data_IF_504484823097
#
_entry.id   IF_504484823097
#
_cell.length_a   1.000
_cell.length_b   1.000
_cell.length_c   1.000
_cell.angle_alpha   90.00
_cell.angle_beta   90.00
_cell.angle_gamma   90.00
#
_symmetry.space_group_name_H-M   'P 1'
#
loop_
_entity.id
_entity.type
_entity.pdbx_description
1 polymer ?
#
# COMPACT_ATOMS: atom_id res chain seq x y z
N UNK A 1 -17.55 -8.98 -11.80
CA UNK A 1 -17.78 -7.95 -10.58
C UNK A 1 -17.99 -8.54 -9.05
N UNK A 2 -17.67 -7.66 -8.18
CA UNK A 2 -17.96 -8.76 -6.97
C UNK A 2 -18.95 -9.13 -6.34
N UNK A 3 -18.92 -9.97 -5.52
CA UNK A 3 -20.24 -10.99 -5.05
C UNK A 3 -19.78 -10.49 -3.48
N UNK A 4 -19.28 -9.48 -2.84
CA UNK A 4 -19.10 -9.19 -1.29
C UNK A 4 -20.06 -9.43 -0.54
N UNK A 5 -20.34 -9.64 0.61
CA UNK A 5 -21.55 -9.28 1.18
C UNK A 5 -21.56 -7.81 1.78
N UNK A 6 -23.09 -7.74 1.94
CA UNK A 6 -22.59 -6.56 2.55
C UNK A 6 -22.13 -5.95 4.27
N UNK A 7 -21.21 -4.81 3.91
CA UNK A 7 -19.87 -4.75 5.19
C UNK A 7 -18.79 -5.90 5.29
N UNK A 8 -18.93 -6.60 4.50
CA UNK A 8 -18.36 -8.02 4.44
C UNK A 8 -17.24 -7.69 3.37
N UNK A 9 -15.92 -7.99 3.04
CA UNK A 9 -15.40 -8.11 1.93
C UNK A 9 -14.12 -9.11 1.79
N UNK A 10 -14.39 -9.53 0.51
CA UNK A 10 -13.19 -11.03 0.23
C UNK A 10 -11.90 -10.22 -0.35
N UNK A 11 -10.68 -10.52 -0.54
CA UNK A 11 -9.62 -10.93 -0.94
C UNK A 11 -8.79 -11.59 -2.06
N UNK A 12 -9.69 -12.38 -2.65
CA UNK A 12 -9.27 -13.55 -3.34
C UNK A 12 -8.48 -12.56 -4.17
N UNK A 13 -7.58 -13.49 -5.29
CA UNK A 13 -6.58 -12.77 -6.02
C UNK A 13 -7.54 -11.88 -7.46
N UNK A 14 -8.89 -12.71 -8.04
CA UNK A 14 -9.26 -12.36 -9.58
C UNK A 14 -9.82 -11.05 -8.67
N UNK A 15 -9.88 -10.16 -7.65
CA UNK A 15 -11.09 -9.12 -6.78
C UNK A 15 -10.01 -7.57 -6.98
N UNK A 16 -8.53 -8.24 -7.32
CA UNK A 16 -7.75 -7.50 -7.14
C UNK A 16 -7.35 -6.64 -9.04
N UNK A 17 -7.18 -5.28 -8.66
CA UNK A 17 -7.03 -4.67 -9.93
C UNK A 17 -5.70 -4.13 -10.43
N UNK A 18 -5.52 -4.11 -11.87
CA UNK A 18 -4.42 -4.03 -12.42
C UNK A 18 -4.36 -2.76 -12.76
N UNK A 19 -2.82 -1.74 -12.14
CA UNK A 19 -2.59 -0.89 -12.27
C UNK A 19 -2.04 -0.64 -13.55
N UNK A 20 -1.46 0.97 -13.83
CA UNK A 20 -0.81 1.69 -14.38
C UNK A 20 1.14 1.49 -14.15
N UNK A 21 0.96 0.36 -13.48
CA UNK A 21 2.47 0.21 -12.50
C UNK A 21 2.56 -1.42 -12.92
N UNK A 22 3.88 -1.69 -13.60
CA UNK A 22 3.73 -3.18 -13.86
C UNK A 22 3.80 -4.18 -12.16
N UNK A 23 3.59 -4.81 -12.01
CA UNK A 23 3.43 -5.62 -10.64
C UNK A 23 2.79 -5.17 -9.89
N UNK A 24 2.26 -4.05 -9.73
CA UNK A 24 1.55 -3.31 -8.50
C UNK A 24 -0.48 -3.62 -8.87
N UNK A 25 -0.54 -4.49 -8.31
CA UNK A 25 -2.42 -4.58 -8.21
C UNK A 25 -3.40 -4.19 -6.86
N UNK A 26 -4.09 -3.88 -6.63
CA UNK A 26 -5.00 -3.26 -5.64
C UNK A 26 -5.94 -4.01 -5.65
N UNK A 27 -6.66 -3.43 -4.43
CA UNK A 27 -8.45 -3.47 -3.96
C UNK A 27 -8.37 -2.55 -3.45
N UNK A 28 -9.31 -1.79 -3.41
CA UNK A 28 -9.73 -0.66 -2.74
C UNK A 28 -10.90 -0.09 -2.50
N UNK A 29 -11.09 -0.21 -0.87
CA UNK A 29 -12.66 -0.19 -0.11
C UNK A 29 -12.65 1.08 0.41
N UNK A 30 -13.79 1.65 0.58
CA UNK A 30 -14.04 3.13 1.21
C UNK A 30 -15.10 3.08 1.62
N UNK A 31 -14.59 3.73 3.22
CA UNK A 31 -15.51 3.81 4.38
C UNK A 31 -15.72 5.64 4.91
N UNK A 32 -16.79 5.97 5.54
CA UNK A 32 -16.90 7.33 6.11
C UNK A 32 -15.75 8.08 6.50
N UNK A 33 -14.78 7.25 7.44
CA UNK A 33 -13.84 8.29 7.67
C UNK A 33 -12.50 7.64 7.33
N UNK A 34 -12.52 6.33 6.86
CA UNK A 34 -11.13 5.35 6.21
C UNK A 34 -11.39 4.90 5.19
N UNK A 35 -10.09 5.02 4.86
CA UNK A 35 -10.34 3.75 3.04
C UNK A 35 -8.99 2.87 2.90
N UNK A 36 -9.22 2.08 2.78
CA UNK A 36 -8.46 1.01 2.80
C UNK A 36 -8.09 0.33 1.87
N UNK A 37 -6.51 0.42 1.00
CA UNK A 37 -5.71 -0.12 0.03
C UNK A 37 -5.16 -1.29 0.26
N UNK A 38 -5.72 -2.22 -0.14
CA UNK A 38 -4.66 -3.67 -0.25
C UNK A 38 -4.20 -3.66 -1.21
N UNK A 39 -2.44 -3.87 -1.27
CA UNK A 39 -1.90 -4.08 -2.41
C UNK A 39 -1.43 -5.64 -2.46
N UNK A 40 -1.02 -5.71 -3.90
CA UNK A 40 -0.17 -7.08 -4.37
C UNK A 40 0.89 -6.37 -4.98
N UNK A 41 1.90 -6.85 -4.79
CA UNK A 41 3.23 -6.08 -5.40
C UNK A 41 3.99 -7.27 -5.72
N UNK A 42 4.06 -7.25 -6.51
CA UNK A 42 5.44 -8.16 -7.46
C UNK A 42 6.73 -7.66 -6.74
N UNK A 43 7.55 -9.12 -6.35
CA UNK A 43 8.70 -8.57 -5.95
C UNK A 43 9.72 -8.10 -6.74
N UNK A 44 10.77 -7.16 -6.38
CA UNK A 44 11.64 -6.16 -7.28
C UNK A 44 10.93 -5.56 -8.21
N UNK A 45 9.80 -5.33 -8.12
CA UNK A 45 8.39 -4.03 -8.86
C UNK A 45 9.23 -2.75 -8.61
N UNK A 46 9.12 -2.00 -9.70
CA UNK A 46 9.94 -0.62 -9.74
C UNK A 46 8.35 0.59 -9.39
N UNK A 47 8.60 1.55 -8.98
CA UNK A 47 7.56 2.63 -9.09
C UNK A 47 7.51 3.30 -8.05
N UNK A 48 8.06 2.48 -6.86
CA UNK A 48 8.35 3.56 -5.37
C UNK A 48 8.77 4.63 -5.26
N UNK A 49 8.22 6.28 -5.60
CA UNK A 49 8.42 7.47 -5.06
C UNK A 49 8.70 7.46 -3.49
N UNK A 50 9.86 8.38 -3.06
CA UNK A 50 9.39 9.35 -2.06
C UNK A 50 8.01 10.60 -2.50
N UNK A 51 6.96 10.31 -1.31
CA UNK A 51 5.98 11.01 -1.52
C UNK A 51 5.82 11.34 0.17
N UNK A 52 4.68 12.53 -0.05
CA UNK A 52 3.70 12.44 1.40
C UNK A 52 2.14 13.07 1.08
N UNK A 53 1.30 12.45 1.91
CA UNK A 53 0.09 12.86 1.99
C UNK A 53 -0.38 14.12 2.93
N UNK A 54 -0.07 15.55 2.42
CA UNK A 54 -0.86 16.25 3.45
C UNK A 54 -2.34 16.70 3.73
N UNK A 55 -3.23 15.18 3.69
CA UNK A 55 -4.45 15.93 3.19
C UNK A 55 -5.23 14.06 4.54
N UNK A 56 -3.96 13.27 4.34
CA UNK A 56 -4.58 12.05 5.17
C UNK A 56 -3.31 11.53 6.28
N UNK A 57 -3.36 10.84 7.04
CA UNK A 57 -2.37 9.78 7.59
C UNK A 57 -2.56 8.77 6.88
N UNK A 58 -1.57 7.49 6.66
CA UNK A 58 -1.49 6.46 6.61
C UNK A 58 -0.49 5.57 7.44
N UNK A 59 -1.47 4.22 7.23
CA UNK A 59 -0.86 3.62 8.15
C UNK A 59 -1.05 2.13 7.34
N UNK A 60 0.73 1.47 7.27
CA UNK A 60 0.59 0.53 6.19
C UNK A 60 0.99 -0.81 7.50
N UNK A 61 0.20 -2.17 7.15
CA UNK A 61 1.04 -3.21 7.62
C UNK A 61 1.39 -3.90 6.52
N UNK A 62 2.38 -5.06 6.76
CA UNK A 62 3.01 -5.67 5.91
C UNK A 62 2.32 -7.27 5.97
N UNK A 63 1.61 -7.85 5.25
CA UNK A 63 0.94 -9.10 5.44
C UNK A 63 1.58 -10.26 5.02
N UNK A 64 2.51 -10.15 3.66
CA UNK A 64 3.62 -11.16 3.32
C UNK A 64 5.16 -10.25 2.45
N UNK A 65 5.89 -11.06 2.85
CA UNK A 65 7.48 -10.58 2.30
C UNK A 65 7.73 -9.80 3.25
N UNK A 66 8.64 -8.79 2.20
CA UNK A 66 9.31 -8.07 3.03
C UNK A 66 9.35 -6.62 2.45
N UNK A 67 9.32 -5.24 2.66
CA UNK A 67 9.36 -4.06 2.48
C UNK A 67 10.40 -2.97 3.28
N UNK A 68 11.61 -2.96 2.50
CA UNK A 68 13.04 -2.26 2.62
C UNK A 68 12.21 -0.75 2.05
N UNK A 69 12.06 0.21 2.93
CA UNK A 69 11.49 1.49 2.75
C UNK A 69 11.89 2.75 3.89
N UNK A 70 12.11 3.76 3.31
CA UNK A 70 12.24 5.00 3.97
C UNK A 70 11.13 5.65 4.42
N UNK A 71 11.72 6.66 6.10
CA UNK A 71 10.22 7.23 6.61
C UNK A 71 10.86 7.91 7.56
N UNK A 72 10.09 9.43 7.23
CA UNK A 72 10.84 10.66 7.91
C UNK A 72 11.09 11.78 7.07
N UNK A 73 11.24 12.89 7.28
CA UNK A 73 11.67 13.59 6.74
C UNK A 73 13.30 13.93 6.27
N UNK A 74 13.43 14.60 5.22
CA UNK A 74 14.37 14.81 4.64
C UNK A 74 15.72 14.99 5.12
N UNK A 75 16.10 15.27 6.15
CA UNK A 75 16.45 15.71 7.23
C UNK A 75 17.17 14.81 8.18
N UNK A 76 16.31 13.98 8.62
CA UNK A 76 16.10 13.45 9.94
C UNK A 76 14.71 12.06 9.30
N UNK A 77 15.51 10.80 8.41
CA UNK A 77 14.60 9.93 8.24
C UNK A 77 15.47 8.67 8.60
N UNK A 78 14.62 7.78 8.35
CA UNK A 78 15.21 6.12 9.04
C UNK A 78 14.84 5.22 7.73
N UNK A 79 15.55 3.92 7.34
CA UNK A 79 15.30 3.23 6.42
C UNK A 79 15.45 2.07 6.63
N UNK A 80 13.89 1.16 7.22
CA UNK A 80 14.15 -0.29 7.51
C UNK A 80 13.26 -1.24 6.68
N UNK A 81 13.79 -2.41 7.23
CA UNK A 81 13.50 -3.58 6.20
C UNK A 81 12.01 -3.94 7.15
N UNK A 82 11.05 -4.01 6.75
CA UNK A 82 9.68 -4.54 7.58
C UNK A 82 9.10 -5.98 7.11
N UNK A 83 9.38 -6.95 7.74
CA UNK A 83 8.75 -7.91 7.50
C UNK A 83 6.97 -8.25 8.19
N UNK A 84 6.55 -9.37 7.32
CA UNK A 84 5.39 -10.08 7.69
C UNK A 84 4.90 -9.41 9.16
N UNK A 85 3.63 -8.49 9.57
CA UNK A 85 3.24 -8.78 10.84
C UNK A 85 3.35 -7.45 11.65
N UNK A 86 4.70 -6.39 10.89
CA UNK A 86 5.31 -5.17 10.99
C UNK A 86 4.46 -3.85 10.33
N UNK A 87 4.29 -2.97 11.02
CA UNK A 87 3.51 -2.09 10.58
C UNK A 87 4.74 -0.48 10.38
N UNK A 88 3.91 0.37 9.60
CA UNK A 88 4.82 1.66 9.51
C UNK A 88 3.14 2.55 10.07
N UNK A 89 3.84 3.88 10.31
CA UNK A 89 2.48 4.91 10.55
C UNK A 89 3.49 6.51 9.96
N UNK A 90 2.85 7.02 9.09
CA UNK A 90 2.77 8.01 8.62
C UNK A 90 2.08 9.11 8.64
N UNK A 91 2.09 9.69 9.57
CA UNK A 91 1.35 10.84 10.00
C UNK A 91 1.46 11.80 8.62
N UNK A 92 0.27 12.69 8.59
CA UNK A 92 0.46 13.75 7.72
C UNK A 92 1.41 14.38 7.22
N UNK A 93 1.48 14.30 6.26
CA UNK A 93 2.91 15.22 5.46
C UNK A 93 4.06 14.12 5.93
N UNK A 94 4.17 13.88 6.69
CA UNK A 94 5.43 12.56 6.67
C UNK A 94 5.56 11.74 5.40
N UNK A 95 7.53 12.70 4.94
CA UNK A 95 7.87 11.71 3.99
C UNK A 95 7.83 10.34 3.80
N UNK A 96 7.76 9.52 3.07
CA UNK A 96 7.88 7.94 2.79
C UNK A 96 8.01 7.23 1.21
N UNK A 97 8.78 6.09 1.11
CA UNK A 97 8.86 5.69 0.20
C UNK A 97 10.11 5.33 -0.48
N UNK A 98 10.62 5.39 -1.73
CA UNK A 98 11.86 5.15 -2.09
C UNK A 98 11.73 3.36 -1.26
N UNK A 99 10.74 2.31 -2.12
CA UNK A 99 10.86 1.03 -1.54
C UNK A 99 11.42 -0.22 -2.31
N UNK A 100 12.05 -0.71 -1.82
CA UNK A 100 12.08 -2.24 -2.39
C UNK A 100 11.68 -3.38 -2.07
N UNK A 101 10.49 -3.94 -2.88
CA UNK A 101 9.99 -5.34 -2.29
C UNK A 101 10.46 -6.23 -2.86
N UNK A 102 10.09 -6.79 -1.71
CA UNK A 102 11.06 -8.42 -1.69
C UNK A 102 10.12 -9.55 -1.34
N UNK A 103 9.50 -10.14 -2.57
CA UNK A 103 8.48 -10.96 -2.60
C UNK A 103 8.72 -12.06 -1.66
N UNK A 104 7.74 -12.78 -1.21
CA UNK A 104 7.74 -14.12 -0.61
C UNK A 104 7.67 -15.62 -1.25
N UNK A 105 8.14 -16.28 -0.72
CA UNK A 105 8.51 -17.50 -1.07
C UNK A 105 7.77 -18.70 -2.13
N UNK A 106 6.55 -17.86 -1.99
CA UNK A 106 4.95 -18.69 -1.91
C UNK A 106 4.30 -18.01 -3.02
N UNK A 107 4.20 -16.75 -3.32
CA UNK A 107 3.48 -15.92 -4.05
C UNK A 107 4.61 -15.16 -5.26
N UNK A 108 5.99 -14.93 -4.57
CA UNK A 108 6.77 -13.68 -5.17
C UNK A 108 6.26 -12.43 -5.08
N UNK A 109 5.87 -11.95 -4.06
CA UNK A 109 5.23 -10.80 -3.99
C UNK A 109 5.01 -9.99 -2.06
N UNK A 110 4.84 -8.89 -2.59
CA UNK A 110 4.41 -8.28 -1.41
C UNK A 110 3.27 -8.10 -0.72
N UNK A 111 2.98 -8.25 0.09
CA UNK A 111 1.03 -7.96 0.62
C UNK A 111 1.30 -6.56 1.12
N UNK A 112 0.51 -5.50 1.54
CA UNK A 112 0.47 -4.34 2.10
C UNK A 112 -1.26 -3.91 2.33
N UNK A 113 -1.45 -3.98 3.37
CA UNK A 113 -2.71 -3.23 3.85
C UNK A 113 -2.38 -1.98 4.09
N UNK A 114 -2.75 -0.81 3.53
CA UNK A 114 -2.79 0.24 3.98
C UNK A 114 -4.01 1.19 4.37
N UNK A 115 -4.10 1.50 5.53
CA UNK A 115 -5.19 2.73 5.52
C UNK A 115 -4.75 4.19 6.06
N UNK A 116 -5.90 4.88 5.40
CA UNK A 116 -5.54 5.90 5.05
C UNK A 116 -6.84 7.04 5.82
N UNK A 117 -6.52 7.88 6.37
CA UNK A 117 -7.67 8.31 7.25
C UNK A 117 -7.59 9.96 7.19
N UNK A 118 -8.29 10.38 6.74
CA UNK A 118 -9.81 10.83 5.88
C UNK A 118 -9.48 9.46 4.49
N UNK A 119 -10.30 9.36 4.42
CA UNK A 119 -9.99 8.63 2.57
C UNK A 119 -9.40 9.26 1.65
N UNK A 120 -8.68 9.48 0.82
CA UNK A 120 -7.61 9.80 -0.30
C UNK A 120 -9.11 10.21 -1.53
N UNK A 121 -8.99 10.96 -2.25
CA UNK A 121 -9.46 11.04 -3.48
C UNK A 121 -8.88 10.13 -4.52
N UNK A 122 -10.04 9.22 -5.08
CA UNK A 122 -9.17 7.99 -5.86
C UNK A 122 -8.79 8.63 -7.00
N UNK A 123 -7.87 8.47 -7.31
CA UNK A 123 -7.01 8.51 -8.90
C UNK A 123 -7.85 7.76 -9.58
N UNK A 124 -7.57 7.94 -11.17
CA UNK A 124 -8.90 7.50 -12.40
C UNK A 124 -7.86 5.61 -12.04
N UNK A 125 -9.12 5.00 -12.18
CA UNK A 125 -9.18 3.57 -12.50
C UNK A 125 -7.64 2.78 -13.49
N UNK A 126 -7.15 2.17 -11.90
CA UNK A 126 -5.97 1.40 -12.79
C UNK A 126 -4.61 2.39 -12.72
N UNK A 127 -4.73 3.84 -12.11
CA UNK A 127 -3.60 4.35 -11.95
C UNK A 127 -2.92 4.57 -10.16
N UNK A 128 -1.87 4.19 -10.20
CA UNK A 128 -0.90 4.61 -8.91
C UNK A 128 -0.98 5.80 -8.54
N UNK A 129 -1.84 6.52 -7.45
CA UNK A 129 -1.01 7.76 -7.34
C UNK A 129 -0.46 8.13 -6.08
N UNK A 130 0.83 8.53 -6.51
CA UNK A 130 1.70 8.99 -5.70
C UNK A 130 2.04 10.57 -4.58
#
# INVERSE_FOLDING_TARGET
MSTDPRYCYFFDDDLFEETDRPGFRRRVITGDNLQLWFWRIKGGADGSFLHNHPANEQLGIIMRGSLDFRIGDQGDHTRRVLHAGDLYLAPTSVWHGESVFIGDDEFGEVWILDVFAPPRVMPEASKVDE
#
